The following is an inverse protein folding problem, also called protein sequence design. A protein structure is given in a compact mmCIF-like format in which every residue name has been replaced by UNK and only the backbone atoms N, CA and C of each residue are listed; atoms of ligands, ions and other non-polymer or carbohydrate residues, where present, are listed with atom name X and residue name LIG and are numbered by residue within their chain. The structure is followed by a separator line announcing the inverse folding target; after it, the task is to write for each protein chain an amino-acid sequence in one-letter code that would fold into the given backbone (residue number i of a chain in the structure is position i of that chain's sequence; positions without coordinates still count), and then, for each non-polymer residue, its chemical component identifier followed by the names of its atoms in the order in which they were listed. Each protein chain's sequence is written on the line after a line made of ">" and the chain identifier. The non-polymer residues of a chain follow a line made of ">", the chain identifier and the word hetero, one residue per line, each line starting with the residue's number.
data_IF_374061350548
#
_entry.id   IF_374061350548
#
_cell.length_a   1.000
_cell.length_b   1.000
_cell.length_c   1.000
_cell.angle_alpha   90.00
_cell.angle_beta   90.00
_cell.angle_gamma   90.00
#
_symmetry.space_group_name_H-M   'P 1'
#
loop_
_entity.id
_entity.type
_entity.pdbx_description
1 polymer ?
#
# COMPACT_ATOMS: atom_id res chain seq x y z
N UNK A 1 -3.68 4.64 -8.09
CA UNK A 1 -4.70 3.31 -7.70
C UNK A 1 -6.03 3.38 -7.29
N UNK A 2 -6.77 2.23 -7.69
CA UNK A 2 -7.73 1.94 -6.72
C UNK A 2 -7.77 1.50 -5.62
N UNK A 3 -8.67 1.95 -4.72
CA UNK A 3 -8.29 1.22 -3.01
C UNK A 3 -8.64 -0.58 -3.36
N UNK A 4 -9.47 -1.59 -3.77
CA UNK A 4 -9.58 -2.40 -3.77
C UNK A 4 -8.30 -2.90 -4.24
N UNK A 5 -7.66 -2.65 -4.95
CA UNK A 5 -6.08 -2.88 -5.77
C UNK A 5 -5.05 -2.87 -4.53
N UNK A 6 -5.39 -1.82 -4.25
CA UNK A 6 -4.22 -1.52 -3.00
C UNK A 6 -4.69 -2.01 -1.79
N UNK A 7 -5.96 -3.16 -1.49
CA UNK A 7 -6.14 -3.56 -0.49
C UNK A 7 -6.07 -5.06 -0.53
N UNK A 8 -5.82 -5.39 -1.95
CA UNK A 8 -5.58 -6.73 -1.93
C UNK A 8 -4.10 -6.83 -2.15
N UNK A 9 -3.28 -6.22 -2.61
CA UNK A 9 -1.67 -5.55 -2.39
C UNK A 9 -1.44 -5.67 -0.41
N UNK A 10 -2.35 -5.25 -0.02
CA UNK A 10 -2.45 -4.87 1.30
C UNK A 10 -2.14 -6.84 1.96
N UNK A 11 -3.45 -7.62 1.56
CA UNK A 11 -3.52 -8.82 2.14
C UNK A 11 -2.29 -9.38 1.73
N UNK A 12 -2.14 -9.26 0.98
CA UNK A 12 -0.53 -10.19 0.67
C UNK A 12 0.54 -9.65 1.13
N UNK A 13 0.66 -8.65 2.44
CA UNK A 13 1.43 -8.48 3.61
C UNK A 13 0.82 -8.91 4.46
N UNK A 14 1.92 -9.29 5.77
CA UNK A 14 1.72 -9.46 6.99
C UNK A 14 1.06 -8.79 7.62
N UNK A 15 1.24 -7.55 7.30
CA UNK A 15 0.76 -6.12 8.09
C UNK A 15 -0.59 -6.39 8.82
N UNK A 16 -0.72 -6.17 9.78
CA UNK A 16 -2.10 -6.11 10.61
C UNK A 16 -2.76 -5.42 11.31
N UNK A 17 -1.97 -3.83 11.59
CA UNK A 17 -2.11 -2.16 12.43
C UNK A 17 -2.97 -1.48 11.23
N UNK A 18 -4.75 -1.55 11.25
CA UNK A 18 -5.60 -1.55 10.69
C UNK A 18 -5.21 0.25 10.56
N UNK A 19 -4.84 0.97 11.12
CA UNK A 19 -4.60 2.36 11.36
C UNK A 19 -3.16 2.60 10.55
N UNK A 20 -2.29 2.12 10.07
CA UNK A 20 -1.53 2.01 9.36
C UNK A 20 -1.65 1.51 8.17
N UNK A 21 -2.66 0.51 8.03
CA UNK A 21 -3.24 0.18 6.48
C UNK A 21 -4.07 1.00 5.73
N UNK A 22 -4.94 1.83 6.67
CA UNK A 22 -5.65 3.31 6.15
C UNK A 22 -5.00 4.24 5.93
N UNK A 23 -4.30 4.42 6.67
CA UNK A 23 -2.64 5.92 6.23
C UNK A 23 -2.52 5.62 4.85
N UNK A 24 -1.93 4.20 4.79
CA UNK A 24 -1.76 4.03 3.13
C UNK A 24 -2.00 4.28 2.06
N UNK A 25 -3.69 3.58 2.39
CA UNK A 25 -4.60 4.03 1.33
C UNK A 25 -5.12 5.43 1.12
N UNK A 26 -4.79 6.27 2.24
CA UNK A 26 -5.43 7.63 2.68
C UNK A 26 -3.87 8.30 1.70
N UNK A 27 -2.64 7.81 1.34
CA UNK A 27 -1.91 8.16 0.36
C UNK A 27 -1.44 7.71 -0.57
N UNK A 28 -1.98 6.65 -0.85
CA UNK A 28 -1.74 6.08 -2.50
C UNK A 28 -3.15 6.40 -3.00
N UNK A 29 -4.55 6.55 -2.65
CA UNK A 29 -5.54 6.83 -3.09
C UNK A 29 -5.91 7.81 -3.50
N UNK A 30 -5.78 8.78 -1.69
CA UNK A 30 -6.44 9.80 -1.66
C UNK A 30 -5.72 11.21 -1.76
N UNK A 31 -4.18 10.92 -2.46
CA UNK A 31 -3.32 11.93 -2.60
C UNK A 31 -3.28 12.72 -1.36
N UNK A 32 -3.26 12.52 0.03
CA UNK A 32 -2.36 12.56 1.05
C UNK A 32 -1.24 12.44 1.24
N UNK A 33 -0.71 13.60 1.73
CA UNK A 33 0.99 13.07 1.92
C UNK A 33 1.04 12.16 2.98
N UNK A 34 2.09 11.29 3.24
CA UNK A 34 2.93 10.06 4.00
C UNK A 34 2.42 10.87 5.58
N UNK A 35 3.01 12.55 5.74
CA UNK A 35 2.67 12.73 7.07
C UNK A 35 1.33 13.15 7.44
N UNK A 36 0.36 13.81 6.71
CA UNK A 36 -1.02 13.67 6.59
C UNK A 36 -1.82 12.62 6.85
N UNK A 37 -1.54 11.95 6.08
CA UNK A 37 -2.27 10.59 6.75
C UNK A 37 -1.78 9.93 7.88
N UNK A 38 -0.53 9.95 7.81
CA UNK A 38 -0.11 9.15 9.22
C UNK A 38 -0.71 10.51 10.72
N UNK A 39 -0.55 11.39 10.47
CA UNK A 39 -1.48 12.04 11.37
C UNK A 39 -2.69 11.47 11.52
N UNK A 40 -3.51 11.70 10.70
CA UNK A 40 -5.04 11.82 10.48
C UNK A 40 -5.18 10.04 11.06
N UNK A 41 -4.69 9.62 10.65
CA UNK A 41 -4.84 7.90 11.49
C UNK A 41 -4.08 7.72 13.01
N UNK A 42 -3.70 8.90 13.75
CA UNK A 42 -2.54 8.40 14.49
C UNK A 42 -1.48 7.74 14.45
N UNK A 43 -0.59 7.37 13.81
CA UNK A 43 0.44 6.61 13.65
C UNK A 43 1.36 7.28 12.63
N UNK A 44 2.65 6.94 13.31
CA UNK A 44 3.81 7.19 12.84
C UNK A 44 4.30 7.08 11.17
N UNK A 45 5.01 8.70 10.65
CA UNK A 45 4.98 8.73 9.59
C UNK A 45 5.92 7.56 8.99
N UNK A 46 6.73 7.30 9.68
CA UNK A 46 8.00 6.13 9.01
C UNK A 46 6.74 4.70 8.94
N UNK A 47 6.01 4.26 9.85
CA UNK A 47 5.49 3.20 9.28
C UNK A 47 4.54 3.38 8.20
N UNK A 48 4.35 4.58 7.95
CA UNK A 48 3.21 4.85 6.53
C UNK A 48 4.37 4.23 4.95
N UNK A 49 5.58 5.29 5.06
CA UNK A 49 6.57 5.20 4.33
C UNK A 49 6.94 3.94 4.06
N UNK A 50 7.39 2.85 4.88
CA UNK A 50 7.79 1.50 4.84
C UNK A 50 6.84 0.54 4.51
N UNK A 51 5.70 0.71 4.54
CA UNK A 51 4.52 -0.32 4.60
C UNK A 51 4.37 0.39 2.81
N UNK A 52 3.79 2.06 2.50
CA UNK A 52 4.13 2.29 1.49
C UNK A 52 5.07 1.38 0.19
N UNK A 53 6.47 1.40 0.53
CA UNK A 53 7.52 1.05 -0.30
C UNK A 53 7.49 -0.56 -0.57
N UNK A 54 6.32 -1.24 0.39
CA UNK A 54 6.74 -2.53 0.67
C UNK A 54 5.47 -2.67 -0.65
N UNK A 55 4.33 -2.22 -0.53
CA UNK A 55 3.03 -2.12 -1.60
C UNK A 55 3.92 -2.11 -2.83
N UNK A 56 4.42 -1.10 -3.06
CA UNK A 56 4.97 -0.25 -4.80
C UNK A 56 6.27 -1.73 -5.17
N UNK A 57 6.61 -2.45 -4.19
CA UNK A 57 7.25 -3.42 -4.52
C UNK A 57 6.83 -4.69 -5.23
N UNK A 58 5.45 -4.65 -4.57
CA UNK A 58 4.65 -5.53 -4.58
C UNK A 58 3.58 -5.45 -5.96
N UNK A 59 3.11 -4.15 -5.96
CA UNK A 59 2.66 -3.83 -7.48
C UNK A 59 3.83 -4.24 -8.72
N UNK A 60 4.98 -4.18 -8.48
CA UNK A 60 5.95 -4.52 -9.45
C UNK A 60 5.88 -5.74 -9.79
N UNK A 61 5.79 -6.90 -8.66
CA UNK A 61 6.25 -7.84 -8.75
C UNK A 61 5.01 -8.64 -9.13
N UNK A 62 3.56 -8.44 -8.74
CA UNK A 62 2.16 -8.65 -9.44
C UNK A 62 2.37 -8.46 -11.00
N UNK A 63 2.55 -7.15 -11.72
CA UNK A 63 2.52 -6.97 -12.55
C UNK A 63 3.94 -7.90 -13.54
N UNK A 64 4.97 -7.97 -13.16
CA UNK A 64 5.97 -8.90 -13.50
C UNK A 64 5.37 -10.87 -13.58
N UNK A 65 5.11 -11.19 -12.31
CA UNK A 65 4.35 -12.63 -12.75
C UNK A 65 3.21 -12.70 -13.63
N UNK A 66 1.69 -11.37 -13.52
CA UNK A 66 1.02 -11.53 -14.48
C UNK A 66 1.67 -11.52 -16.32
N UNK A 67 2.53 -11.01 -16.55
CA UNK A 67 2.89 -10.63 -17.85
C UNK A 67 3.73 -12.16 -18.06
N UNK A 68 4.07 -12.89 -17.07
CA UNK A 68 4.55 -14.36 -17.29
C UNK A 68 3.56 -15.41 -17.63
N UNK A 69 2.98 -15.20 -16.80
CA UNK A 69 1.43 -16.15 -16.93
C UNK A 69 0.67 -15.67 -18.05
N UNK A 70 0.61 -14.54 -18.53
CA UNK A 70 0.33 -14.28 -19.90
C UNK A 70 0.82 -14.77 -21.11
N UNK A 71 2.24 -14.50 -21.09
CA UNK A 71 2.84 -15.07 -22.31
C UNK A 71 3.81 -16.39 -22.21
N UNK A 72 2.91 -16.90 -21.09
CA UNK A 72 2.82 -18.25 -21.33
C UNK A 72 1.92 -19.45 -22.05
#
# INVERSE_FOLDING_TARGET
>A
MNESYIRALISLTRSTSEPTLNAVVDHLCYGKTQEQAAEKQGVKQEAVARLTTRIKNLDALVTEISSLKNNS
#
